data_IF_425777575691
#
_entry.id   IF_425777575691
#
_cell.length_a   1.000
_cell.length_b   1.000
_cell.length_c   1.000
_cell.angle_alpha   90.00
_cell.angle_beta   90.00
_cell.angle_gamma   90.00
#
_symmetry.space_group_name_H-M   'P 1'
#
loop_
_entity.id
_entity.type
_entity.pdbx_description
1 polymer ?
#
# COMPACT_ATOMS: atom_id res chain seq x y z
N UNK A 1 18.91 0.20 -13.47
CA UNK A 1 17.76 1.20 -13.34
C UNK A 1 18.12 2.67 -13.06
N UNK A 2 17.46 3.55 -13.57
CA UNK A 2 18.08 4.92 -12.79
C UNK A 2 17.03 4.87 -11.56
N UNK A 3 17.42 5.87 -10.69
CA UNK A 3 16.82 6.25 -9.46
C UNK A 3 15.69 6.57 -9.58
N UNK A 4 15.29 7.38 -10.44
CA UNK A 4 13.79 7.86 -10.96
C UNK A 4 12.77 6.68 -10.92
N UNK A 5 13.41 5.57 -11.69
CA UNK A 5 12.79 4.69 -12.14
C UNK A 5 11.99 3.85 -11.44
N UNK A 6 13.22 3.85 -10.30
CA UNK A 6 12.94 3.13 -8.91
C UNK A 6 11.83 3.65 -7.80
N UNK A 7 11.80 4.90 -8.17
CA UNK A 7 11.24 5.69 -7.03
C UNK A 7 9.80 5.64 -7.32
N UNK A 8 9.19 5.74 -9.11
CA UNK A 8 8.21 5.59 -9.90
C UNK A 8 7.38 4.26 -9.73
N UNK A 9 8.22 3.05 -9.63
CA UNK A 9 7.89 1.50 -9.65
C UNK A 9 7.57 1.62 -8.36
N UNK A 10 8.37 2.23 -6.92
CA UNK A 10 7.97 2.08 -5.62
C UNK A 10 6.48 2.68 -5.56
N UNK A 11 6.15 3.66 -6.25
CA UNK A 11 4.73 4.50 -6.01
C UNK A 11 3.80 3.30 -6.69
N UNK A 12 3.77 3.00 -7.95
CA UNK A 12 3.34 2.14 -8.49
C UNK A 12 3.03 1.18 -7.90
N UNK A 13 3.76 0.50 -7.11
CA UNK A 13 3.25 -0.98 -6.05
C UNK A 13 2.53 -0.52 -4.89
N UNK A 14 2.86 0.93 -4.48
CA UNK A 14 1.95 0.99 -3.57
C UNK A 14 0.81 1.74 -3.49
N UNK A 15 0.19 2.37 -4.91
CA UNK A 15 -1.24 2.59 -5.53
C UNK A 15 -1.55 1.35 -5.51
N UNK A 16 -0.99 0.40 -6.49
CA UNK A 16 -2.01 -1.11 -6.62
C UNK A 16 -2.32 -1.09 -5.27
N UNK A 17 -1.68 -1.76 -3.83
CA UNK A 17 -1.81 -1.90 -3.40
C UNK A 17 -3.37 -1.18 -2.19
N UNK A 18 -2.46 0.10 -2.14
CA UNK A 18 -3.47 1.27 -1.94
C UNK A 18 -5.35 0.97 -2.64
N UNK A 19 -5.47 0.61 -3.70
CA UNK A 19 -6.69 0.26 -4.47
C UNK A 19 -7.04 -0.77 -4.25
N UNK A 20 -5.99 -1.61 -3.81
CA UNK A 20 -6.72 -3.51 -3.69
C UNK A 20 -6.88 -3.38 -2.14
N UNK A 21 -6.13 -2.30 -1.03
CA UNK A 21 -7.09 -2.31 0.39
C UNK A 21 -8.71 -1.57 0.20
N UNK A 22 -8.53 -1.00 -0.35
CA UNK A 22 -9.79 0.04 -0.79
C UNK A 22 -11.14 -0.74 -1.13
N UNK A 23 -10.49 -0.87 -2.22
CA UNK A 23 -11.77 -2.27 -2.74
C UNK A 23 -12.10 -3.60 -1.80
N UNK A 24 -11.19 -3.72 -0.93
CA UNK A 24 -11.56 -4.54 -0.13
C UNK A 24 -12.68 -4.39 0.85
N UNK A 25 -12.06 -3.05 1.36
CA UNK A 25 -13.10 -2.00 2.18
C UNK A 25 -14.45 -1.82 1.52
N UNK A 26 -14.49 -1.51 0.51
CA UNK A 26 -15.80 -1.27 -0.11
C UNK A 26 -16.81 -2.70 -0.05
N UNK A 27 -15.96 -3.85 -0.68
CA UNK A 27 -16.63 -4.96 -0.60
C UNK A 27 -17.25 -5.52 0.53
N UNK A 28 -15.88 -5.06 1.61
CA UNK A 28 -16.28 -5.96 3.10
C UNK A 28 -17.91 -5.13 3.86
N UNK A 29 -17.68 -3.99 3.57
CA UNK A 29 -18.57 -2.87 4.50
C UNK A 29 -19.77 -3.08 3.63
N UNK A 30 -20.11 -3.14 1.74
CA UNK A 30 -21.16 -3.41 1.05
C UNK A 30 -22.08 -4.61 1.37
N UNK A 31 -21.28 -5.37 1.72
CA UNK A 31 -21.73 -7.25 2.24
C UNK A 31 -21.55 -7.83 0.72
N UNK A 32 -20.66 -7.47 -0.37
CA UNK A 32 -20.80 -8.01 -1.78
C UNK A 32 -19.84 -9.57 -1.56
N UNK A 33 -20.66 -10.80 -1.08
CA UNK A 33 -20.42 -11.98 -1.25
C UNK A 33 -19.72 -12.45 -2.65
N UNK A 34 -18.75 -11.77 -3.09
CA UNK A 34 -18.18 -12.62 -4.22
C UNK A 34 -17.23 -13.47 -3.91
N UNK A 35 -17.17 -14.94 -4.14
CA UNK A 35 -16.17 -15.83 -4.18
C UNK A 35 -15.59 -15.66 -4.90
N UNK A 36 -14.93 -14.89 -6.04
CA UNK A 36 -13.83 -15.16 -6.82
C UNK A 36 -13.24 -13.78 -5.85
N UNK A 37 -13.61 -12.71 -5.78
CA UNK A 37 -12.91 -11.43 -4.94
C UNK A 37 -12.42 -12.59 -3.22
N UNK A 38 -12.95 -13.24 -2.96
CA UNK A 38 -12.99 -13.44 -1.47
C UNK A 38 -11.93 -14.36 -1.44
N UNK A 39 -11.42 -15.19 -2.42
CA UNK A 39 -10.33 -15.65 -3.06
C UNK A 39 -9.17 -15.13 -2.89
N UNK A 40 -9.14 -14.10 -3.88
CA UNK A 40 -8.28 -13.08 -4.49
C UNK A 40 -7.48 -12.65 -3.11
N UNK A 41 -8.44 -11.73 -2.20
CA UNK A 41 -8.34 -11.07 -1.34
C UNK A 41 -7.40 -12.11 -0.25
N UNK A 42 -7.92 -13.11 0.18
CA UNK A 42 -6.88 -14.29 0.90
C UNK A 42 -5.22 -14.28 0.65
N UNK A 43 -5.32 -14.54 -0.65
CA UNK A 43 -4.06 -14.96 -1.62
C UNK A 43 -3.54 -13.41 -1.38
N UNK A 44 -3.30 -12.00 -1.76
CA UNK A 44 -3.26 -10.89 -1.70
C UNK A 44 -2.84 -10.40 -0.16
N UNK A 45 -3.84 -10.70 0.13
CA UNK A 45 -3.76 -10.02 1.82
C UNK A 45 -2.29 -10.37 2.77
N UNK A 46 -1.83 -11.46 2.92
CA UNK A 46 -0.10 -11.81 3.39
C UNK A 46 0.65 -10.64 2.75
N UNK A 47 0.38 -11.21 1.17
CA UNK A 47 1.66 -9.95 0.10
C UNK A 47 1.43 -8.63 0.78
N UNK A 48 -0.14 -7.89 1.03
CA UNK A 48 0.16 -6.70 0.92
C UNK A 48 0.46 -6.44 2.03
N UNK A 49 0.12 -6.71 3.66
CA UNK A 49 0.62 -6.79 4.58
C UNK A 49 2.01 -6.47 5.15
N UNK A 50 3.03 -7.44 3.95
CA UNK A 50 4.42 -7.60 3.76
C UNK A 50 4.83 -6.48 3.19
N UNK A 51 4.29 -5.93 2.11
CA UNK A 51 4.87 -4.72 1.12
C UNK A 51 4.35 -2.87 2.47
N UNK A 52 2.99 -3.67 2.96
CA UNK A 52 2.81 -2.06 3.71
C UNK A 52 3.71 -1.68 4.82
N UNK A 53 4.52 -2.45 5.10
CA UNK A 53 5.69 -2.72 6.23
C UNK A 53 6.85 -2.14 5.50
N UNK A 54 7.18 -2.70 4.27
CA UNK A 54 8.68 -3.02 3.90
C UNK A 54 8.77 -1.58 3.26
N UNK A 55 7.61 -1.06 2.39
CA UNK A 55 7.47 0.47 1.30
C UNK A 55 8.03 1.29 2.74
N UNK A 56 7.48 1.61 3.38
CA UNK A 56 7.66 2.75 4.55
C UNK A 56 9.31 2.70 5.02
N UNK A 57 9.68 1.09 5.83
CA UNK A 57 11.08 0.95 5.94
C UNK A 57 12.01 1.81 4.70
N UNK A 58 11.82 1.17 3.76
CA UNK A 58 12.37 1.31 2.25
C UNK A 58 12.71 3.04 2.40
N UNK A 59 11.27 3.60 2.49
CA UNK A 59 11.22 5.19 2.31
C UNK A 59 12.18 5.94 3.15
N UNK A 60 11.91 5.29 4.52
CA UNK A 60 12.65 5.86 5.95
C UNK A 60 14.13 5.77 5.63
N UNK A 61 14.66 4.30 5.00
CA UNK A 61 16.19 4.16 4.84
C UNK A 61 16.54 5.87 3.63
N UNK A 62 16.13 5.37 2.45
CA UNK A 62 16.23 6.94 1.74
C UNK A 62 16.26 8.11 1.91
N UNK A 63 15.63 8.63 2.76
CA UNK A 63 15.36 9.73 3.72
C UNK A 63 16.70 9.74 4.18
N UNK A 64 17.03 8.71 5.34
CA UNK A 64 18.08 8.92 6.02
C UNK A 64 19.50 9.22 5.24
N UNK A 65 19.42 8.59 3.83
CA UNK A 65 20.21 8.44 3.32
C UNK A 65 20.81 9.70 2.36
N UNK A 66 19.72 10.57 2.44
CA UNK A 66 19.46 11.90 1.45
C UNK A 66 19.19 11.14 -0.28
N UNK A 67 18.69 10.57 -0.13
CA UNK A 67 18.72 9.65 -2.00
C UNK A 67 17.67 9.65 -2.67
N UNK A 68 16.80 10.67 -2.29
CA UNK A 68 15.47 11.13 -3.04
C UNK A 68 16.01 11.96 -4.55
N UNK A 69 15.61 12.11 -5.14
CA UNK A 69 15.36 12.27 -6.62
C UNK A 69 14.28 13.36 -6.82
N UNK A 70 13.32 12.74 -6.53
CA UNK A 70 12.30 13.48 -6.94
C UNK A 70 11.04 13.72 -5.59
N UNK A 71 10.94 14.80 -4.57
CA UNK A 71 10.21 14.70 -3.82
C UNK A 71 9.35 15.17 -3.48
N UNK A 72 8.30 15.23 -4.78
CA UNK A 72 6.84 15.40 -5.48
C UNK A 72 6.66 13.34 -5.27
N UNK A 73 7.38 12.60 -6.36
CA UNK A 73 7.07 11.21 -5.61
C UNK A 73 7.43 10.68 -4.61
N UNK A 74 7.82 11.19 -4.33
CA UNK A 74 8.39 10.42 -2.59
C UNK A 74 6.98 11.14 -1.79
N UNK A 75 6.93 12.08 -1.52
CA UNK A 75 5.71 12.99 -0.65
C UNK A 75 4.27 11.92 -0.81
N UNK A 76 4.28 11.82 -2.08
CA UNK A 76 2.77 11.50 -2.90
C UNK A 76 2.58 9.97 -2.20
N UNK A 77 4.00 9.28 -2.42
CA UNK A 77 4.23 7.76 -1.78
C UNK A 77 3.94 7.56 -0.69
N UNK A 78 4.47 8.67 -0.25
CA UNK A 78 4.26 8.17 1.54
C UNK A 78 3.47 8.49 2.11
N UNK A 79 2.58 9.60 1.35
CA UNK A 79 0.82 10.05 1.50
C UNK A 79 0.55 8.76 1.59
N UNK A 80 0.42 8.12 0.49
CA UNK A 80 -0.75 6.82 0.27
C UNK A 80 -0.60 5.38 1.18
N UNK A 81 1.26 5.44 1.26
CA UNK A 81 1.35 4.48 2.81
C UNK A 81 1.11 5.12 3.88
N UNK A 82 0.98 6.07 3.95
CA UNK A 82 0.58 6.48 5.55
C UNK A 82 -1.26 6.19 5.39
N UNK A 83 -2.08 6.29 4.28
CA UNK A 83 -3.40 6.70 4.16
C UNK A 83 -3.46 4.73 4.57
N UNK A 84 -2.97 4.08 3.51
CA UNK A 84 -3.31 2.30 3.58
C UNK A 84 -3.05 2.07 4.87
N UNK A 85 -1.79 2.53 5.63
CA UNK A 85 -1.60 2.16 7.02
C UNK A 85 -2.81 2.23 8.12
N UNK A 86 -3.30 3.11 7.81
CA UNK A 86 -4.91 3.64 8.30
C UNK A 86 -5.90 2.54 8.52
N UNK A 87 -6.01 2.89 6.98
CA UNK A 87 -7.52 1.60 6.32
C UNK A 87 -6.86 0.69 6.41
N UNK A 88 -5.75 0.21 6.78
CA UNK A 88 -5.21 -1.50 7.38
C UNK A 88 -5.64 -1.63 9.12
N UNK A 89 -5.35 -0.81 9.86
CA UNK A 89 -5.79 0.07 10.83
C UNK A 89 -6.96 -0.25 11.33
N UNK A 90 -7.84 0.13 11.00
CA UNK A 90 -9.33 0.66 10.40
C UNK A 90 -10.02 -0.99 10.38
N UNK A 91 -9.54 -1.45 9.24
CA UNK A 91 -10.03 -3.08 8.57
C UNK A 91 -9.69 -4.47 10.44
N UNK A 92 -8.53 -4.24 11.09
CA UNK A 92 -8.40 -4.67 12.00
C UNK A 92 -8.71 -4.88 13.35
N UNK A 93 -9.25 -3.31 13.68
CA UNK A 93 -10.35 -2.86 14.56
C UNK A 93 -11.42 -2.74 15.00
N UNK A 94 -11.79 -2.54 14.16
CA UNK A 94 -13.14 -2.38 13.72
C UNK A 94 -14.14 -3.42 12.65
N UNK A 95 -13.21 -3.97 11.66
CA UNK A 95 -13.92 -5.09 11.11
C UNK A 95 -13.53 -6.74 10.94
N UNK A 96 -12.87 -6.84 12.40
CA UNK A 96 -12.39 -8.12 12.64
C UNK A 96 -13.36 -8.52 14.12
#
# INVERSE_FOLDING_TARGET
>A
MTKLKLEYLRLILTFIIFIFIVTNLFFYINQVNSNWFNSLSKIVFIPSLILIICIPIWMIIDLIRKKIEDKSIFNLTFFIVFVSILLYGFALIYLN
#
